data_IF_793054744736
#
_entry.id   IF_793054744736
#
_cell.length_a   1.000
_cell.length_b   1.000
_cell.length_c   1.000
_cell.angle_alpha   90.00
_cell.angle_beta   90.00
_cell.angle_gamma   90.00
#
_symmetry.space_group_name_H-M   'P 1'
#
loop_
_entity.id
_entity.type
_entity.pdbx_description
1 polymer ?
#
# COMPACT_ATOMS: atom_id res chain seq x y z
N UNK A 1 -35.13 -49.43 48.04
CA UNK A 1 -34.93 -47.76 47.12
C UNK A 1 -33.62 -47.51 47.90
N UNK A 2 -32.62 -47.34 47.33
CA UNK A 2 -32.21 -46.53 46.33
C UNK A 2 -30.78 -47.25 45.95
N UNK A 3 -30.41 -46.61 44.79
CA UNK A 3 -29.30 -47.07 43.99
C UNK A 3 -28.41 -45.68 43.65
N UNK A 4 -27.33 -46.07 44.65
CA UNK A 4 -26.50 -44.82 44.65
C UNK A 4 -25.77 -45.11 43.00
N UNK A 5 -25.69 -43.66 42.45
CA UNK A 5 -24.82 -43.72 41.37
C UNK A 5 -24.03 -43.16 41.49
N UNK A 6 -22.85 -43.44 40.78
CA UNK A 6 -21.42 -42.81 40.84
C UNK A 6 -21.61 -41.22 39.94
N UNK A 7 -21.11 -40.54 40.63
CA UNK A 7 -20.58 -39.14 39.19
C UNK A 7 -19.45 -39.35 38.61
N UNK A 8 -19.43 -39.10 37.05
CA UNK A 8 -18.18 -39.68 36.04
C UNK A 8 -17.47 -38.41 36.58
N UNK A 9 -15.87 -39.00 36.78
CA UNK A 9 -14.94 -38.23 36.81
C UNK A 9 -14.58 -37.13 35.85
N UNK A 10 -15.34 -35.96 35.61
CA UNK A 10 -15.32 -35.11 35.15
C UNK A 10 -14.15 -33.19 35.34
N UNK A 11 -12.86 -33.96 35.66
CA UNK A 11 -12.25 -32.75 36.03
C UNK A 11 -11.05 -33.08 34.90
N UNK A 12 -10.30 -33.57 35.09
CA UNK A 12 -8.74 -33.78 34.52
C UNK A 12 -9.14 -33.54 32.70
N UNK A 13 -9.75 -34.90 32.27
CA UNK A 13 -9.90 -35.24 30.75
C UNK A 13 -10.79 -34.02 30.43
N UNK A 14 -12.08 -33.38 31.12
CA UNK A 14 -12.56 -32.45 30.85
C UNK A 14 -11.17 -30.76 30.36
N UNK A 15 -10.45 -30.47 31.32
CA UNK A 15 -9.42 -29.46 31.01
C UNK A 15 -8.80 -29.97 29.95
N UNK A 16 -7.88 -30.92 29.84
CA UNK A 16 -7.22 -31.57 28.51
C UNK A 16 -7.74 -31.24 27.21
N UNK A 17 -9.02 -32.18 27.17
CA UNK A 17 -10.14 -31.88 26.24
C UNK A 17 -10.69 -30.39 25.79
N UNK A 18 -10.17 -29.41 26.90
CA UNK A 18 -10.52 -27.65 26.58
C UNK A 18 -8.90 -27.19 25.56
N UNK A 19 -8.13 -27.64 26.60
CA UNK A 19 -6.51 -27.13 25.84
C UNK A 19 -6.24 -27.74 25.06
N UNK A 20 -6.51 -28.97 24.60
CA UNK A 20 -6.50 -29.71 22.64
C UNK A 20 -7.63 -28.63 22.25
N UNK A 21 -8.84 -28.25 22.38
CA UNK A 21 -9.74 -27.40 21.82
C UNK A 21 -9.05 -25.99 21.60
N UNK A 22 -8.63 -25.29 22.46
CA UNK A 22 -7.85 -24.40 22.63
C UNK A 22 -6.73 -24.03 21.57
N UNK A 23 -5.98 -24.87 21.18
CA UNK A 23 -4.93 -25.01 21.10
C UNK A 23 -4.73 -25.15 19.24
N UNK A 24 -6.24 -25.96 19.39
CA UNK A 24 -6.60 -25.86 17.71
C UNK A 24 -7.48 -24.34 16.92
N UNK A 25 -8.03 -24.14 18.12
CA UNK A 25 -8.47 -22.25 17.48
C UNK A 25 -7.79 -21.38 17.36
N UNK A 26 -6.53 -21.50 18.19
CA UNK A 26 -5.67 -20.52 18.34
C UNK A 26 -4.61 -20.80 16.74
N UNK A 27 -4.45 -21.83 16.60
CA UNK A 27 -3.56 -22.34 15.38
C UNK A 27 -4.35 -22.19 13.70
N UNK A 28 -5.80 -21.53 14.19
CA UNK A 28 -6.43 -20.76 13.16
C UNK A 28 -6.56 -19.63 12.60
N UNK A 29 -6.25 -18.82 13.91
CA UNK A 29 -5.95 -17.26 13.88
C UNK A 29 -4.22 -17.18 12.95
N UNK A 30 -4.50 -17.10 11.70
CA UNK A 30 -3.56 -16.48 10.76
C UNK A 30 -2.80 -15.36 11.17
N UNK A 31 -1.89 -15.54 11.78
CA UNK A 31 -1.14 -14.12 12.50
C UNK A 31 -0.57 -13.36 11.64
N UNK A 32 -2.12 -12.07 11.67
CA UNK A 32 -1.95 -11.05 11.20
C UNK A 32 -0.51 -10.00 11.59
N UNK A 33 1.02 -10.55 10.68
CA UNK A 33 2.04 -10.09 11.34
C UNK A 33 2.02 -8.57 10.89
N UNK A 34 2.32 -7.61 12.08
CA UNK A 34 2.54 -6.32 11.75
C UNK A 34 2.69 -5.68 10.09
N UNK A 35 3.60 -6.40 9.34
CA UNK A 35 3.53 -6.10 8.23
C UNK A 35 3.13 -6.85 6.84
N UNK A 36 1.99 -7.52 7.40
CA UNK A 36 1.82 -8.54 5.91
C UNK A 36 0.51 -8.66 6.44
N UNK A 37 -0.83 -8.40 5.22
CA UNK A 37 -1.95 -8.76 5.29
C UNK A 37 -2.36 -9.45 3.86
N UNK A 38 -3.69 -10.74 4.18
CA UNK A 38 -3.81 -11.74 3.49
C UNK A 38 -5.13 -11.16 2.92
N UNK A 39 -5.88 -10.94 1.86
CA UNK A 39 -6.81 -10.20 1.42
C UNK A 39 -7.31 -11.07 -0.21
N UNK A 40 -8.34 -12.00 -0.60
CA UNK A 40 -8.97 -12.11 -1.17
C UNK A 40 -8.01 -12.83 -2.24
N UNK A 41 -6.67 -14.27 -1.39
CA UNK A 41 -5.91 -14.77 -2.45
C UNK A 41 -4.56 -14.13 -2.88
N UNK A 42 -4.94 -12.44 -2.05
CA UNK A 42 -3.27 -11.92 -2.29
C UNK A 42 -2.92 -11.48 -1.07
N UNK A 43 -1.39 -11.78 -1.19
CA UNK A 43 -0.74 -10.59 0.20
C UNK A 43 -0.16 -9.92 0.03
N UNK A 44 -0.30 -8.52 0.74
CA UNK A 44 0.44 -7.47 0.56
C UNK A 44 1.20 -7.26 2.13
N UNK A 45 2.69 -6.89 1.57
CA UNK A 45 3.79 -6.25 2.31
C UNK A 45 3.33 -4.72 2.78
N UNK A 46 3.70 -4.56 4.08
CA UNK A 46 3.67 -3.23 4.62
C UNK A 46 5.43 -2.32 3.98
N UNK A 47 5.33 -1.68 3.33
CA UNK A 47 6.47 -0.61 2.80
C UNK A 47 6.95 0.18 3.76
N UNK A 48 5.85 1.64 4.53
CA UNK A 48 6.44 2.50 5.32
C UNK A 48 4.75 3.29 4.94
N UNK A 49 5.46 4.36 5.43
CA UNK A 49 4.10 5.20 5.64
C UNK A 49 4.59 6.62 4.80
N UNK A 50 3.50 7.31 3.82
CA UNK A 50 3.60 8.18 3.13
C UNK A 50 3.22 9.60 3.44
N UNK A 51 4.05 10.42 3.24
CA UNK A 51 3.26 11.72 4.08
C UNK A 51 2.12 12.32 2.75
N UNK A 52 1.13 12.62 3.30
CA UNK A 52 0.37 13.39 2.22
C UNK A 52 0.32 15.22 2.58
N UNK A 53 0.21 16.05 0.98
CA UNK A 53 0.24 17.01 1.62
C UNK A 53 -0.67 17.33 2.90
N UNK A 54 -1.40 17.45 3.54
CA UNK A 54 -2.14 17.65 4.33
C UNK A 54 -1.52 17.33 6.07
N UNK A 55 -0.10 16.57 5.74
CA UNK A 55 0.69 15.97 6.63
C UNK A 55 -0.29 14.74 7.48
N UNK A 56 -0.92 13.96 6.71
CA UNK A 56 -1.64 12.82 7.24
C UNK A 56 -0.33 11.62 6.57
N UNK A 57 -0.41 10.79 7.32
CA UNK A 57 0.61 9.66 7.47
C UNK A 57 -0.27 7.91 6.85
N UNK A 58 -0.54 7.75 5.59
CA UNK A 58 -1.30 6.82 5.00
C UNK A 58 -0.03 5.67 4.92
N UNK A 59 -0.62 4.40 5.22
CA UNK A 59 0.41 2.92 5.09
C UNK A 59 0.34 2.84 3.58
N UNK A 60 1.87 2.54 2.88
CA UNK A 60 1.96 2.03 2.02
C UNK A 60 2.14 0.78 1.90
N UNK A 61 0.89 -0.71 1.28
CA UNK A 61 1.15 -1.34 1.13
C UNK A 61 1.58 -1.92 -0.64
N UNK A 62 1.95 -3.15 -0.49
CA UNK A 62 2.81 -3.78 -2.40
C UNK A 62 2.11 -4.85 -1.91
N UNK A 63 1.57 -5.78 -2.95
CA UNK A 63 1.14 -6.74 -3.64
C UNK A 63 2.70 -7.57 -3.79
N UNK A 64 2.76 -8.80 -3.19
CA UNK A 64 3.89 -9.84 -3.01
C UNK A 64 4.30 -10.18 -4.09
N UNK A 65 3.45 -10.04 -5.44
CA UNK A 65 3.24 -10.61 -6.70
C UNK A 65 4.34 -9.35 -7.20
N UNK A 66 4.09 -7.97 -7.05
CA UNK A 66 5.22 -7.49 -7.50
C UNK A 66 6.31 -7.44 -7.92
N UNK A 67 6.70 -7.06 -8.65
CA UNK A 67 8.19 -7.10 -9.53
C UNK A 67 9.14 -5.85 -9.85
N UNK A 68 9.90 -5.38 -9.25
CA UNK A 68 10.69 -4.56 -10.19
C UNK A 68 10.56 -4.72 -11.68
N UNK A 69 10.36 -3.57 -12.11
CA UNK A 69 10.80 -3.58 -13.62
C UNK A 69 9.28 -3.78 -14.53
N UNK A 70 8.08 -4.12 -13.75
CA UNK A 70 6.65 -4.46 -14.16
C UNK A 70 6.32 -2.65 -14.38
N UNK A 71 5.51 -2.59 -15.58
CA UNK A 71 4.98 -0.94 -15.89
C UNK A 71 3.50 -0.86 -14.72
N UNK A 72 3.99 -0.05 -14.40
CA UNK A 72 3.31 1.23 -12.92
C UNK A 72 2.31 1.63 -13.85
N UNK A 73 1.04 1.75 -13.85
CA UNK A 73 0.00 2.62 -13.98
C UNK A 73 -0.37 3.51 -13.01
N UNK A 74 -0.08 4.63 -12.53
CA UNK A 74 -0.57 5.00 -11.64
C UNK A 74 -2.14 5.92 -11.76
N UNK A 75 -3.04 5.14 -10.90
CA UNK A 75 -4.29 5.60 -10.83
C UNK A 75 -4.75 6.72 -9.16
N UNK A 76 -5.64 7.38 -9.48
CA UNK A 76 -5.89 8.38 -8.15
C UNK A 76 -6.78 7.47 -7.98
N UNK A 77 -6.81 7.39 -6.70
CA UNK A 77 -7.43 6.56 -5.11
C UNK A 77 -9.11 7.70 -5.37
N UNK A 78 -10.18 6.94 -5.85
CA UNK A 78 -11.72 7.47 -5.94
C UNK A 78 -11.91 8.06 -7.64
N UNK A 79 -10.88 7.42 -8.28
CA UNK A 79 -11.14 8.46 -9.71
C UNK A 79 -12.11 7.19 -10.81
N UNK A 80 -12.55 7.55 -11.32
CA UNK A 80 -13.30 6.73 -12.54
C UNK A 80 -12.07 5.17 -13.40
N UNK A 81 -11.38 5.40 -13.13
CA UNK A 81 -10.27 4.36 -13.66
C UNK A 81 -10.15 4.09 -12.08
N UNK A 82 -10.43 3.88 -10.91
CA UNK A 82 -10.40 3.03 -9.74
C UNK A 82 -11.64 2.45 -9.62
N UNK A 83 -12.70 3.21 -9.77
CA UNK A 83 -13.99 2.61 -9.43
C UNK A 83 -14.17 1.61 -10.84
N UNK A 84 -13.76 1.88 -11.98
CA UNK A 84 -13.79 0.67 -12.82
C UNK A 84 -12.95 -0.68 -12.53
N UNK A 85 -11.72 -0.67 -12.15
CA UNK A 85 -10.98 -1.84 -11.49
C UNK A 85 -11.85 -2.19 -10.33
N UNK A 86 -12.52 -1.71 -9.33
CA UNK A 86 -13.15 -1.92 -8.12
C UNK A 86 -14.56 -2.56 -8.72
N UNK A 87 -14.90 -2.73 -10.00
CA UNK A 87 -15.87 -3.75 -10.55
C UNK A 87 -16.16 -4.91 -10.27
N UNK A 88 -14.87 -5.71 -10.17
CA UNK A 88 -14.33 -6.61 -9.96
C UNK A 88 -14.53 -6.90 -8.33
N UNK A 89 -15.43 -7.88 -7.43
CA UNK A 89 -15.44 -8.06 -6.26
C UNK A 89 -13.92 -8.31 -5.44
N UNK A 90 -13.17 -8.94 -6.39
CA UNK A 90 -12.17 -9.45 -5.63
C UNK A 90 -10.85 -8.28 -5.81
N UNK A 91 -10.85 -7.68 -6.91
CA UNK A 91 -10.43 -6.67 -6.73
C UNK A 91 -10.77 -5.27 -5.87
N UNK A 92 -11.78 -5.12 -5.90
CA UNK A 92 -12.78 -4.08 -4.72
C UNK A 92 -12.18 -4.53 -3.20
N UNK A 93 -12.19 -5.54 -2.88
CA UNK A 93 -11.32 -6.19 -1.58
C UNK A 93 -10.00 -5.98 -1.51
N UNK A 94 -9.07 -5.92 -2.90
CA UNK A 94 -7.83 -5.77 -2.31
C UNK A 94 -7.97 -4.19 -2.39
N UNK A 95 -8.58 -3.40 -3.30
CA UNK A 95 -8.08 -1.88 -2.83
C UNK A 95 -8.64 -1.20 -1.72
N UNK A 96 -9.12 -2.04 -0.62
CA UNK A 96 -9.90 -1.65 0.58
C UNK A 96 -8.73 -1.73 1.76
N UNK A 97 -7.59 -2.07 1.00
CA UNK A 97 -6.16 -2.29 1.85
C UNK A 97 -6.07 -1.31 2.26
N UNK A 98 -5.69 -0.31 1.61
CA UNK A 98 -5.25 1.33 2.14
C UNK A 98 -5.60 2.16 0.45
N UNK A 99 -5.58 3.55 0.96
CA UNK A 99 -5.65 4.28 -0.18
C UNK A 99 -4.13 4.69 -0.77
N UNK A 100 -3.16 4.25 -0.71
CA UNK A 100 -2.09 3.87 -1.06
C UNK A 100 -1.29 2.70 -1.05
N UNK A 101 -1.22 1.86 -2.54
CA UNK A 101 -0.83 0.44 -2.65
C UNK A 101 -0.54 0.25 -3.70
N UNK A 102 0.51 -0.10 -4.12
CA UNK A 102 0.69 -1.36 -5.34
C UNK A 102 -0.25 -2.62 -5.39
N UNK A 103 -0.92 -2.82 -6.93
CA UNK A 103 -1.16 -3.92 -6.45
C UNK A 103 -1.20 -4.82 -7.69
N UNK A 104 -0.79 -5.98 -8.02
CA UNK A 104 -0.93 -6.50 -9.49
C UNK A 104 -1.94 -7.23 -10.26
N UNK A 105 -3.02 -6.61 -11.46
CA UNK A 105 -4.20 -7.42 -11.50
C UNK A 105 -4.14 -7.80 -12.89
N UNK A 106 -4.03 -8.79 -13.44
CA UNK A 106 -3.81 -9.35 -14.78
C UNK A 106 -2.44 -8.96 -15.39
N UNK A 107 -1.54 -9.27 -14.72
CA UNK A 107 -0.01 -8.88 -14.88
C UNK A 107 0.16 -7.63 -15.09
N UNK A 108 -0.43 -6.74 -14.86
CA UNK A 108 -0.14 -5.19 -14.72
C UNK A 108 -0.29 -5.10 -13.48
N UNK A 109 1.02 -4.07 -13.30
CA UNK A 109 1.21 -3.10 -11.66
C UNK A 109 0.56 -2.19 -11.69
N UNK A 110 -0.60 -2.05 -10.92
CA UNK A 110 -1.36 -0.45 -10.50
C UNK A 110 -0.35 -0.06 -9.56
N UNK A 111 -0.36 1.27 -9.34
CA UNK A 111 0.19 1.91 -8.47
C UNK A 111 -1.23 3.16 -7.96
N UNK A 112 -1.79 2.96 -6.56
CA UNK A 112 -3.05 3.66 -6.36
C UNK A 112 -2.44 4.86 -5.37
N UNK A 113 -2.65 6.26 -5.72
CA UNK A 113 -2.37 7.01 -4.63
C UNK A 113 -3.64 7.96 -4.45
N UNK A 114 -3.53 8.77 -3.46
CA UNK A 114 -4.19 9.96 -3.01
C UNK A 114 -3.50 11.14 -2.91
N UNK A 115 -2.33 10.52 -3.80
CA UNK A 115 -1.35 12.31 -4.07
C UNK A 115 -1.52 12.59 -5.82
N UNK A 116 -2.39 14.05 -6.13
CA UNK A 116 -2.80 13.89 -7.44
C UNK A 116 -1.50 14.16 -8.02
N UNK A 117 -0.52 13.63 -8.93
CA UNK A 117 -0.20 13.93 -9.99
C UNK A 117 -0.19 12.43 -11.18
N UNK A 118 -1.71 12.70 -11.74
CA UNK A 118 -1.74 11.57 -12.56
C UNK A 118 -1.61 12.86 -13.74
N UNK A 119 -0.80 12.77 -14.47
CA UNK A 119 -0.53 13.27 -15.68
C UNK A 119 0.32 12.52 -16.54
N UNK A 120 0.53 11.14 -16.43
CA UNK A 120 1.15 10.85 -17.56
C UNK A 120 0.30 9.58 -18.16
N UNK A 121 -0.51 9.45 -18.65
CA UNK A 121 -1.08 7.85 -19.43
C UNK A 121 -2.56 8.29 -20.03
N UNK A 122 -2.99 9.36 -20.32
CA UNK A 122 -4.22 9.21 -21.49
C UNK A 122 -3.51 9.27 -22.74
N UNK A 123 -4.36 8.24 -23.57
CA UNK A 123 -4.04 8.20 -25.05
C UNK A 123 -4.90 9.23 -25.58
N UNK A 124 -3.80 9.96 -26.34
CA UNK A 124 -4.41 11.69 -27.23
C UNK A 124 -5.36 11.05 -28.15
N UNK A 125 -6.53 12.28 -27.70
CA UNK A 125 -7.05 12.59 -28.88
C UNK A 125 -6.81 13.27 -29.74
N UNK A 126 -6.48 13.16 -31.07
CA UNK A 126 -6.04 13.46 -32.09
C UNK A 126 -6.88 15.55 -31.97
N UNK A 127 -6.40 15.82 -31.42
CA UNK A 127 -6.46 17.66 -31.46
C UNK A 127 -6.34 17.82 -33.03
N UNK A 128 -7.52 18.46 -34.03
CA UNK A 128 -6.73 19.18 -35.41
C UNK A 128 -5.69 20.29 -35.55
N UNK A 129 -4.69 20.11 -35.94
CA UNK A 129 -3.45 21.28 -36.07
C UNK A 129 -2.85 22.19 -35.20
N UNK A 130 -1.61 22.32 -35.07
CA UNK A 130 -0.72 23.67 -34.38
C UNK A 130 -0.76 24.91 -34.94
N UNK A 131 -0.97 25.41 -33.98
CA UNK A 131 -0.70 27.21 -34.62
C UNK A 131 0.46 27.01 -33.96
N UNK A 132 2.02 27.24 -34.68
CA UNK A 132 3.08 27.84 -34.28
C UNK A 132 3.09 29.15 -33.83
N UNK A 133 3.31 29.75 -32.77
CA UNK A 133 3.39 30.76 -32.50
C UNK A 133 4.21 31.23 -31.71
N UNK A 134 5.40 31.60 -32.33
CA UNK A 134 6.61 32.35 -32.01
C UNK A 134 7.85 31.61 -30.81
N UNK A 135 9.07 32.03 -30.88
CA UNK A 135 9.99 31.17 -29.84
C UNK A 135 10.74 32.40 -28.75
N UNK A 136 11.59 31.47 -28.08
CA UNK A 136 12.48 32.63 -27.03
C UNK A 136 12.28 32.67 -25.81
N UNK A 137 13.45 32.62 -24.63
CA UNK A 137 14.00 31.80 -24.20
C UNK A 137 14.26 31.46 -22.76
N UNK A 138 14.69 30.37 -22.20
CA UNK A 138 15.40 30.11 -20.98
C UNK A 138 14.86 30.59 -19.86
N UNK A 139 13.96 30.30 -18.82
CA UNK A 139 13.87 30.50 -17.09
C UNK A 139 14.71 29.23 -16.99
N UNK A 140 15.76 29.65 -16.55
CA UNK A 140 16.65 28.17 -16.24
C UNK A 140 15.85 28.13 -14.46
N UNK A 141 14.96 27.12 -14.16
CA UNK A 141 14.43 26.97 -13.01
C UNK A 141 15.69 25.78 -12.64
N UNK A 142 16.09 25.53 -11.50
CA UNK A 142 16.77 24.36 -11.05
C UNK A 142 15.82 23.66 -11.10
N UNK A 143 16.41 22.24 -11.98
CA UNK A 143 16.03 20.80 -11.07
C UNK A 143 15.38 20.89 -10.00
N UNK A 144 13.95 19.68 -9.74
CA UNK A 144 14.18 18.98 -8.49
C UNK A 144 15.35 18.31 -8.21
N UNK A 145 15.64 17.59 -9.80
CA UNK A 145 17.23 17.28 -8.64
C UNK A 145 18.27 17.92 -8.41
N UNK A 146 18.40 19.32 -9.30
CA UNK A 146 19.39 20.02 -8.13
C UNK A 146 19.29 20.90 -7.17
N UNK A 147 17.94 20.75 -6.78
CA UNK A 147 17.07 20.92 -5.42
C UNK A 147 17.64 19.78 -4.54
N UNK A 148 17.37 18.82 -4.80
CA UNK A 148 17.73 17.31 -4.02
C UNK A 148 18.99 17.67 -3.85
N UNK A 149 20.06 17.83 -4.86
CA UNK A 149 21.41 17.66 -5.13
C UNK A 149 22.05 18.70 -3.73
N UNK A 150 21.36 19.73 -3.93
CA UNK A 150 21.81 20.96 -3.07
C UNK A 150 21.76 20.97 -1.52
N UNK A 151 20.22 20.21 -1.66
CA UNK A 151 19.65 19.86 -0.22
C UNK A 151 20.41 18.87 0.47
N UNK A 152 21.06 17.67 -0.66
CA UNK A 152 22.15 16.54 -0.11
C UNK A 152 23.29 17.21 0.33
N UNK A 153 24.03 18.11 -0.05
CA UNK A 153 25.17 18.69 -0.05
C UNK A 153 25.47 19.69 1.03
N UNK A 154 24.03 20.17 1.46
CA UNK A 154 23.64 20.83 2.82
C UNK A 154 23.40 20.10 4.18
N UNK A 155 23.14 18.70 3.77
CA UNK A 155 22.65 18.18 4.77
C UNK A 155 24.33 17.68 5.46
N UNK A 156 25.53 17.87 4.77
CA UNK A 156 26.78 16.93 5.21
C UNK A 156 27.67 18.06 5.14
N UNK A 157 27.32 19.18 4.90
CA UNK A 157 28.38 20.61 5.29
C UNK A 157 28.52 20.67 7.19
N UNK A 158 29.57 20.02 7.83
CA UNK A 158 30.29 20.42 8.84
C UNK A 158 29.31 22.05 9.33
N UNK A 159 28.82 22.20 10.35
CA UNK A 159 28.90 23.59 11.19
C UNK A 159 30.42 24.03 11.25
N UNK A 160 30.84 24.90 10.12
CA UNK A 160 32.08 25.81 10.74
C UNK A 160 31.38 26.44 12.07
N UNK A 161 31.01 27.03 12.81
CA UNK A 161 30.84 27.26 14.11
C UNK A 161 31.97 28.12 14.38
N UNK A 162 32.26 29.40 13.52
CA UNK A 162 32.51 30.77 13.69
C UNK A 162 32.10 31.29 15.31
N UNK A 163 33.55 31.73 15.69
CA UNK A 163 33.26 32.23 16.98
C UNK A 163 35.26 32.38 16.96
N UNK A 164 35.34 33.09 18.03
CA UNK A 164 35.39 34.99 17.63
C UNK A 164 36.35 36.26 16.72
#
# INVERSE_FOLDING_TARGET
MEKVAEAPATGEEGVESSESRRALREADQVQEHEGLRYVAGKTFTFQGNITRPDGTLLPLWVDSTYREGMTLQTIPFGSDAYFALASEPDVAAWLSVSPEMVVVIHDTAYRITTGAESEAGQPQTPAPTPTPTSPNPTSSQPSLLQMLLDWLLRLFSPRESATP
#
